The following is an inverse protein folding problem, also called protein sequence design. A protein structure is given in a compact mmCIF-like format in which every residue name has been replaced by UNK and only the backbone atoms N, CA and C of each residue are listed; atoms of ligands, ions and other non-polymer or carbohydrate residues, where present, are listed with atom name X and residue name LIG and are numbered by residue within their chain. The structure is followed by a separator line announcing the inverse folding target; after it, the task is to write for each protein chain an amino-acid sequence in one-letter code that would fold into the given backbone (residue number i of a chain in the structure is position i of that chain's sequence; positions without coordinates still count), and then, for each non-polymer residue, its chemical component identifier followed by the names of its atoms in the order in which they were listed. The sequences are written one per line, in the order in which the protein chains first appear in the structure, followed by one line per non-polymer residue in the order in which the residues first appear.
data_IF_609778363171
#
_entry.id   IF_609778363171
#
_cell.length_a   1.000
_cell.length_b   1.000
_cell.length_c   1.000
_cell.angle_alpha   90.00
_cell.angle_beta   90.00
_cell.angle_gamma   90.00
#
_symmetry.space_group_name_H-M   'P 1'
#
loop_
_entity.id
_entity.type
_entity.pdbx_description
1 polymer ?
#
# COMPACT_ATOMS: atom_id res chain seq x y z
N UNK A 1 21.46 -9.92 -4.97
CA UNK A 1 20.80 -8.52 -4.63
C UNK A 1 19.60 -8.66 -2.83
N UNK A 2 19.59 -7.63 -2.59
CA UNK A 2 18.71 -7.93 -1.33
C UNK A 2 17.55 -6.60 -1.71
N UNK A 3 15.93 -7.17 -2.23
CA UNK A 3 15.08 -6.36 -2.01
C UNK A 3 14.38 -6.33 -0.50
N UNK A 4 14.08 -5.13 -0.44
CA UNK A 4 13.25 -4.34 1.08
C UNK A 4 11.64 -4.44 0.24
N UNK A 5 10.85 -5.34 0.78
CA UNK A 5 9.36 -5.00 0.04
C UNK A 5 8.39 -4.89 1.33
N UNK A 6 7.70 -4.10 0.70
CA UNK A 6 6.45 -3.72 1.94
C UNK A 6 5.23 -3.19 1.22
N UNK A 7 4.02 -3.16 1.76
CA UNK A 7 2.70 -2.49 1.06
C UNK A 7 1.68 -2.26 2.32
N UNK A 8 0.71 -1.38 1.67
CA UNK A 8 -0.36 -1.09 2.78
C UNK A 8 -0.38 -0.43 3.40
N UNK A 9 0.29 0.89 3.41
CA UNK A 9 0.81 1.53 4.75
C UNK A 9 -0.15 2.89 4.67
N UNK A 10 -1.20 2.76 3.80
CA UNK A 10 -2.57 3.39 3.85
C UNK A 10 -2.15 4.89 4.56
N UNK A 11 -1.84 5.66 3.75
CA UNK A 11 -1.21 6.87 4.72
C UNK A 11 -0.51 7.61 5.83
N UNK A 12 -0.14 5.94 6.13
CA UNK A 12 1.09 6.02 7.62
C UNK A 12 2.69 6.91 7.49
N UNK A 13 2.62 8.19 7.56
CA UNK A 13 4.12 8.88 7.32
C UNK A 13 5.05 7.85 8.44
N UNK A 14 4.45 7.64 9.41
CA UNK A 14 5.53 6.91 10.27
C UNK A 14 6.04 5.44 9.45
N UNK A 15 4.68 4.52 8.66
CA UNK A 15 5.31 3.76 7.95
C UNK A 15 6.06 3.88 6.98
N UNK A 16 5.71 4.67 6.15
CA UNK A 16 6.35 5.32 4.80
C UNK A 16 7.64 5.69 5.30
N UNK A 17 7.67 6.64 6.07
CA UNK A 17 9.23 6.67 6.81
C UNK A 17 10.39 5.45 7.27
N UNK A 18 9.33 4.64 7.80
CA UNK A 18 10.34 3.27 7.88
C UNK A 18 10.63 2.65 6.70
N UNK A 19 10.01 2.64 5.81
CA UNK A 19 10.27 2.25 4.68
C UNK A 19 11.55 2.33 4.06
N UNK A 20 10.90 3.89 3.59
CA UNK A 20 12.11 4.56 3.24
C UNK A 20 13.71 4.60 3.90
N UNK A 21 13.77 4.33 5.37
CA UNK A 21 15.19 3.95 6.48
C UNK A 21 15.13 2.57 6.20
N UNK A 22 14.39 1.62 5.92
CA UNK A 22 14.99 0.14 5.69
C UNK A 22 15.81 -0.23 4.60
N UNK A 23 16.20 1.02 3.60
CA UNK A 23 17.19 0.90 2.78
C UNK A 23 18.60 0.73 3.20
N UNK A 24 18.88 1.50 4.65
CA UNK A 24 19.86 1.74 5.04
C UNK A 24 19.82 0.45 6.32
N UNK A 25 19.10 0.50 7.11
CA UNK A 25 18.82 -0.54 8.52
C UNK A 25 19.03 -1.93 7.91
N UNK A 26 18.75 -2.69 6.93
CA UNK A 26 18.58 -3.69 6.20
C UNK A 26 19.67 -3.70 5.01
N UNK A 27 20.20 -2.72 5.03
CA UNK A 27 21.20 -2.75 3.56
C UNK A 27 20.65 -2.94 2.37
N UNK A 28 19.22 -3.34 2.03
CA UNK A 28 18.56 -3.34 0.90
C UNK A 28 19.33 -2.52 -0.20
N UNK A 29 19.52 -3.60 -1.46
CA UNK A 29 20.04 -2.86 -2.55
C UNK A 29 19.02 -2.07 -3.66
N UNK A 30 17.67 -2.37 -3.46
CA UNK A 30 15.97 -1.79 -3.64
C UNK A 30 15.01 -2.01 -2.83
N UNK A 31 14.12 -1.37 -3.09
CA UNK A 31 13.12 -0.97 -1.96
C UNK A 31 11.76 -0.76 -3.13
N UNK A 32 11.07 -1.57 -2.54
CA UNK A 32 9.53 -1.77 -3.40
C UNK A 32 8.17 -1.64 -2.67
N UNK A 33 7.53 -0.83 -2.77
CA UNK A 33 6.21 -0.58 -1.79
C UNK A 33 5.05 -0.83 -2.72
N UNK A 34 4.14 -1.74 -2.37
CA UNK A 34 3.71 -2.58 -3.60
C UNK A 34 2.02 -2.50 -3.51
N UNK A 35 1.81 -1.40 -2.64
CA UNK A 35 0.45 -0.72 -3.25
C UNK A 35 -0.34 -0.09 -2.28
N UNK A 36 -1.66 0.46 -2.06
CA UNK A 36 -2.44 0.65 -0.91
C UNK A 36 -1.74 1.41 -0.33
N UNK A 37 -1.14 2.65 -0.62
CA UNK A 37 -0.42 4.05 -0.36
C UNK A 37 -1.20 4.68 0.29
N UNK A 38 -2.56 5.29 -0.13
CA UNK A 38 -2.87 6.74 0.69
C UNK A 38 -3.86 6.10 1.66
N UNK A 39 -4.29 7.27 2.34
CA UNK A 39 -4.80 7.31 4.03
C UNK A 39 -6.33 7.01 3.73
N UNK A 40 -7.16 6.98 4.89
CA UNK A 40 -8.52 6.43 4.40
C UNK A 40 -10.17 7.56 5.31
N UNK A 41 -8.83 8.45 5.64
CA UNK A 41 -10.28 9.65 6.43
C UNK A 41 -9.44 11.10 6.92
N UNK A 42 -10.20 11.97 6.76
CA UNK A 42 -9.73 13.32 6.71
C UNK A 42 -10.09 13.45 8.55
N UNK A 43 -9.44 14.55 9.33
CA UNK A 43 -9.68 14.99 10.63
C UNK A 43 -9.23 16.40 10.75
N UNK A 44 -10.70 16.53 10.55
CA UNK A 44 -10.92 18.46 11.09
C UNK A 44 -10.12 18.81 12.23
N UNK A 45 -9.41 19.51 12.29
CA UNK A 45 -9.02 20.49 13.41
C UNK A 45 -9.51 22.00 13.13
N UNK A 46 -10.76 22.19 13.83
CA UNK A 46 -10.96 23.20 13.44
C UNK A 46 -11.23 24.52 14.67
N UNK A 47 -10.73 25.81 13.93
CA UNK A 47 -9.90 26.67 14.95
C UNK A 47 -11.48 27.72 15.46
N UNK A 48 -11.00 27.74 16.83
CA UNK A 48 -11.84 28.63 17.49
C UNK A 48 -10.72 29.24 18.57
N UNK A 49 -10.51 31.09 18.59
CA UNK A 49 -9.66 31.79 19.38
C UNK A 49 -8.53 31.35 19.88
N UNK A 50 -7.52 30.67 18.53
CA UNK A 50 -6.45 30.15 19.23
C UNK A 50 -6.03 28.85 19.50
N UNK A 51 -7.01 28.00 19.41
CA UNK A 51 -7.03 26.57 19.80
C UNK A 51 -7.73 25.85 18.31
N UNK A 52 -7.46 24.40 18.39
CA UNK A 52 -7.97 23.63 17.73
C UNK A 52 -8.96 22.62 18.11
N UNK A 53 -9.20 22.03 17.34
CA UNK A 53 -10.36 21.18 18.45
C UNK A 53 -10.88 20.29 16.87
N UNK A 54 -10.82 18.85 17.33
CA UNK A 54 -11.55 17.37 16.54
C UNK A 54 -12.01 16.60 17.17
N UNK A 55 -12.10 15.25 15.90
CA UNK A 55 -12.00 13.70 17.10
C UNK A 55 -10.90 13.25 16.16
N UNK A 56 -10.34 12.40 17.30
CA UNK A 56 -9.48 11.36 16.76
C UNK A 56 -9.35 10.60 17.20
N UNK A 57 -9.44 9.33 16.69
CA UNK A 57 -9.48 7.79 17.58
C UNK A 57 -10.51 7.70 18.19
N UNK A 58 -11.91 8.03 18.21
CA UNK A 58 -12.97 8.15 18.92
C UNK A 58 -12.60 9.35 20.08
N UNK A 59 -11.21 10.01 20.57
CA UNK A 59 -11.67 11.22 21.70
C UNK A 59 -11.94 12.39 20.98
N UNK A 60 -11.98 13.42 21.67
CA UNK A 60 -12.13 14.66 21.48
C UNK A 60 -10.71 14.79 22.02
N UNK A 61 -9.84 15.53 20.76
CA UNK A 61 -8.87 16.77 20.99
C UNK A 61 -9.12 17.80 20.76
N UNK A 62 -8.13 18.67 21.49
CA UNK A 62 -8.39 20.44 21.57
C UNK A 62 -6.81 20.93 21.81
N UNK A 63 -6.10 20.95 21.61
CA UNK A 63 -4.88 21.97 21.22
C UNK A 63 -4.58 22.91 21.44
N UNK A 64 -3.17 23.45 21.58
CA UNK A 64 -3.35 24.93 21.02
C UNK A 64 -2.60 25.56 20.16
N UNK A 65 -2.48 26.47 19.09
CA UNK A 65 -1.90 26.81 18.05
C UNK A 65 -0.59 26.59 18.15
N UNK A 66 0.96 26.30 17.74
CA UNK A 66 1.86 25.86 17.52
C UNK A 66 2.69 24.36 17.75
N UNK A 67 3.40 24.07 19.10
CA UNK A 67 3.91 23.13 19.25
C UNK A 67 2.56 21.92 19.52
N UNK A 68 2.07 21.88 20.26
CA UNK A 68 1.07 21.38 20.45
C UNK A 68 0.51 20.71 19.39
N UNK A 69 -0.20 21.42 18.71
CA UNK A 69 -0.96 21.38 17.03
C UNK A 69 0.03 20.51 16.18
N UNK A 70 1.20 21.24 15.95
CA UNK A 70 2.20 20.07 14.63
C UNK A 70 2.07 18.76 15.51
N UNK A 71 2.49 18.28 17.25
CA UNK A 71 2.04 17.41 17.60
C UNK A 71 1.06 16.88 17.08
N UNK A 72 -0.17 16.96 17.48
CA UNK A 72 -1.04 16.42 16.84
C UNK A 72 -1.23 16.26 15.52
N UNK A 73 -0.73 16.31 14.14
CA UNK A 73 -0.56 16.67 13.38
C UNK A 73 0.15 15.39 13.10
N UNK A 74 1.28 15.32 13.25
CA UNK A 74 2.52 14.36 13.67
C UNK A 74 2.04 13.10 13.91
N UNK A 75 0.48 13.21 15.14
CA UNK A 75 0.29 11.82 15.61
C UNK A 75 -0.85 11.06 14.23
N UNK A 76 -1.60 12.19 13.81
CA UNK A 76 -2.71 11.87 12.88
C UNK A 76 -2.07 11.18 11.88
N UNK A 77 -1.29 11.82 10.92
CA UNK A 77 -0.32 11.09 10.16
C UNK A 77 0.70 9.87 10.15
N UNK A 78 1.17 9.90 11.53
CA UNK A 78 0.98 8.57 11.78
C UNK A 78 0.32 7.32 11.83
N UNK A 79 -0.87 7.46 12.07
CA UNK A 79 -2.24 6.24 11.67
C UNK A 79 -2.72 6.32 10.37
N UNK A 80 -1.84 7.27 9.30
CA UNK A 80 -2.59 7.14 8.34
C UNK A 80 -3.79 8.31 7.41
N UNK A 81 -4.41 9.04 8.85
CA UNK A 81 -5.23 9.80 8.77
C UNK A 81 -4.47 11.44 7.58
N UNK A 82 -5.60 12.10 7.72
CA UNK A 82 -5.27 13.44 6.96
C UNK A 82 -5.69 14.60 7.91
N UNK A 83 -4.76 15.41 8.72
CA UNK A 83 -5.07 16.43 9.66
C UNK A 83 -5.84 17.60 8.28
N UNK A 84 -6.83 18.33 9.16
CA UNK A 84 -7.28 19.51 8.19
C UNK A 84 -7.54 20.31 8.99
N UNK A 85 -6.13 21.76 8.73
CA UNK A 85 -6.85 22.90 9.50
C UNK A 85 -7.79 23.69 8.77
N UNK A 86 -8.87 23.79 9.93
CA UNK A 86 -10.01 24.67 8.87
C UNK A 86 -10.34 25.89 9.85
N UNK A 87 -11.37 26.38 9.53
CA UNK A 87 -12.49 27.25 10.29
C UNK A 87 -13.98 26.56 10.36
N UNK A 88 -14.58 26.87 11.44
CA UNK A 88 -15.97 26.70 11.69
C UNK A 88 -16.56 26.34 10.35
N UNK A 89 -16.57 27.51 9.32
CA UNK A 89 -17.68 27.71 8.53
C UNK A 89 -17.00 27.14 7.30
N UNK A 90 -15.53 27.30 7.04
CA UNK A 90 -14.94 25.96 6.14
C UNK A 90 -15.52 24.45 6.67
N UNK A 91 -15.48 24.04 7.62
CA UNK A 91 -16.27 23.02 8.32
C UNK A 91 -17.54 22.65 7.88
N UNK A 92 -18.36 23.68 8.35
CA UNK A 92 -19.50 23.08 7.61
C UNK A 92 -19.83 23.13 6.13
N UNK A 93 -19.32 24.25 5.62
CA UNK A 93 -19.26 24.53 4.15
C UNK A 93 -18.74 22.57 3.44
N UNK A 94 -18.17 22.14 3.75
CA UNK A 94 -17.29 20.79 3.41
C UNK A 94 -18.06 19.47 3.98
N UNK A 95 -18.51 19.78 5.20
CA UNK A 95 -19.71 18.80 6.18
C UNK A 95 -20.94 18.56 5.55
N UNK A 96 -21.05 19.84 5.04
CA UNK A 96 -22.59 20.09 3.83
C UNK A 96 -22.47 19.41 2.47
N UNK A 97 -21.56 18.92 1.78
CA UNK A 97 -21.03 19.24 0.50
C UNK A 97 -20.29 17.78 -0.07
N UNK A 98 -20.66 16.97 -0.40
CA UNK A 98 -20.12 15.40 -0.84
C UNK A 98 -18.99 15.52 -1.78
N UNK A 99 -19.47 17.00 -2.94
CA UNK A 99 -18.42 16.99 -3.73
C UNK A 99 -17.23 17.74 -3.04
N UNK A 100 -17.25 18.65 -2.41
CA UNK A 100 -16.06 19.08 -1.54
C UNK A 100 -15.38 18.27 -1.23
N UNK A 101 -15.98 17.36 0.42
CA UNK A 101 -15.47 16.47 0.91
C UNK A 101 -14.47 15.85 -0.04
N UNK A 102 -15.44 15.23 -1.24
CA UNK A 102 -14.31 14.30 -2.09
C UNK A 102 -13.19 14.95 -2.52
N UNK A 103 -13.23 16.37 -3.39
CA UNK A 103 -12.09 17.27 -3.77
C UNK A 103 -11.15 17.23 -2.36
N UNK A 104 -11.87 18.31 -1.37
CA UNK A 104 -10.77 18.23 -0.22
C UNK A 104 -9.83 16.59 0.20
N UNK A 105 -10.29 15.33 0.00
CA UNK A 105 -9.92 14.24 0.62
C UNK A 105 -8.71 14.06 -0.57
N UNK A 106 -8.86 13.93 -1.60
CA UNK A 106 -7.86 13.93 -2.89
C UNK A 106 -6.91 14.76 -2.72
N UNK A 107 -7.43 16.05 -2.71
CA UNK A 107 -6.36 16.94 -2.78
C UNK A 107 -5.19 16.78 -1.65
N UNK A 108 -5.37 16.07 0.00
CA UNK A 108 -4.73 15.50 0.47
C UNK A 108 -4.38 14.77 0.70
N UNK A 109 -4.85 13.68 -0.18
CA UNK A 109 -4.09 12.10 -0.31
C UNK A 109 -3.24 13.08 -1.62
N UNK A 110 -3.48 13.39 -2.52
CA UNK A 110 -2.04 14.03 -3.19
C UNK A 110 -0.94 14.46 -3.08
N UNK A 111 -1.45 15.85 -1.94
CA UNK A 111 -0.02 16.56 -1.54
C UNK A 111 0.72 15.65 -0.02
N UNK A 112 -0.06 14.94 0.31
CA UNK A 112 1.13 13.57 0.96
C UNK A 112 1.87 12.85 0.22
N UNK A 113 1.12 11.88 -1.11
CA UNK A 113 2.35 11.14 -1.92
C UNK A 113 3.09 12.18 -2.30
N UNK A 114 3.05 13.30 -2.33
CA UNK A 114 3.86 14.58 -3.19
C UNK A 114 5.25 14.70 -2.07
N UNK A 115 4.84 14.70 -0.94
CA UNK A 115 5.41 14.90 0.05
C UNK A 115 6.14 13.71 0.56
N UNK A 116 6.06 12.11 0.50
CA UNK A 116 6.63 11.77 0.83
C UNK A 116 7.38 11.12 -0.75
N UNK A 117 6.92 11.06 -2.16
CA UNK A 117 8.08 11.24 -2.98
C UNK A 117 9.28 12.17 -2.96
N UNK A 118 9.49 13.29 -2.69
CA UNK A 118 10.19 14.28 -1.68
C UNK A 118 10.96 13.75 -1.06
N UNK A 119 10.20 13.38 -0.14
CA UNK A 119 11.18 12.64 0.90
C UNK A 119 12.05 11.34 0.86
N UNK A 120 11.43 10.47 -0.39
CA UNK A 120 11.95 9.13 -0.55
C UNK A 120 13.32 9.66 -1.65
N UNK A 121 13.55 10.58 -2.56
CA UNK A 121 13.92 11.50 -3.07
C UNK A 121 15.45 12.12 -2.55
N UNK A 122 15.02 12.87 -1.33
CA UNK A 122 16.11 13.21 -0.57
C UNK A 122 16.73 12.08 -0.08
N UNK A 123 16.48 11.20 0.83
CA UNK A 123 17.30 9.89 1.36
C UNK A 123 17.62 9.17 0.18
N UNK A 124 17.07 8.79 -0.65
CA UNK A 124 17.69 7.51 -1.66
C UNK A 124 18.29 8.26 -2.88
N UNK A 125 18.59 9.07 -3.56
CA UNK A 125 19.36 9.65 -4.51
C UNK A 125 20.35 9.51 -4.49
N UNK A 126 20.83 10.31 -3.30
CA UNK A 126 22.18 10.25 -3.04
C UNK A 126 23.13 9.22 -2.50
N UNK A 127 22.27 7.78 -2.48
CA UNK A 127 22.64 6.56 -1.79
C UNK A 127 22.99 5.94 -3.26
N UNK A 128 21.91 6.03 -4.30
CA UNK A 128 21.64 5.48 -5.73
C UNK A 128 21.13 4.31 -5.36
N UNK A 129 20.23 4.28 -3.98
CA UNK A 129 19.20 3.13 -3.64
C UNK A 129 17.79 3.13 -4.83
N UNK A 130 17.57 2.85 -5.79
CA UNK A 130 16.41 2.46 -6.17
C UNK A 130 15.09 2.27 -5.37
N UNK A 131 13.78 3.47 -5.32
CA UNK A 131 13.15 2.93 -4.78
C UNK A 131 11.68 2.71 -5.78
N UNK A 132 11.16 1.73 -5.85
CA UNK A 132 9.78 1.52 -6.48
C UNK A 132 8.38 1.95 -5.73
N UNK A 133 7.47 2.56 -6.59
CA UNK A 133 6.29 2.76 -5.58
C UNK A 133 5.09 2.15 -6.84
N UNK A 134 4.28 1.29 -6.07
CA UNK A 134 2.72 0.41 -7.02
C UNK A 134 2.08 1.19 -6.38
N UNK A 135 0.83 1.45 -6.84
CA UNK A 135 -0.57 1.70 -6.21
C UNK A 135 -1.23 0.47 -5.80
N UNK A 136 -2.05 0.41 -5.13
CA UNK A 136 -2.80 -0.47 -5.08
C UNK A 136 -4.96 -0.18 -4.97
N UNK A 137 -5.29 -1.30 -4.86
CA UNK A 137 -6.77 -0.78 -5.50
C UNK A 137 -7.82 -0.03 -4.53
N UNK A 138 -7.01 0.92 -3.12
CA UNK A 138 -8.21 1.42 -2.57
C UNK A 138 -7.25 2.83 -3.29
N UNK A 139 -5.99 3.10 -3.48
CA UNK A 139 -5.32 4.34 -4.07
C UNK A 139 -6.38 4.80 -5.57
N UNK A 140 -6.72 6.00 -5.88
CA UNK A 140 -7.34 7.07 -6.46
C UNK A 140 -5.80 6.91 -7.65
N UNK A 141 -6.87 6.74 -8.68
CA UNK A 141 -5.81 7.08 -10.12
C UNK A 141 -4.99 8.48 -10.15
N UNK A 142 -5.37 9.79 -9.45
CA UNK A 142 -4.96 10.92 -9.59
C UNK A 142 -3.70 10.33 -8.59
N UNK A 143 -3.21 9.56 -7.64
CA UNK A 143 -2.08 9.76 -7.57
C UNK A 143 -1.18 9.32 -8.57
N UNK A 144 -0.99 8.50 -9.77
CA UNK A 144 -0.42 8.15 -10.81
C UNK A 144 0.31 9.56 -11.00
N UNK A 145 0.01 10.56 -11.12
CA UNK A 145 0.73 11.45 -11.61
C UNK A 145 2.08 12.23 -10.36
N UNK A 146 1.48 12.05 -9.05
CA UNK A 146 2.12 12.60 -7.99
C UNK A 146 3.58 11.69 -7.72
N UNK A 147 3.20 10.42 -8.52
CA UNK A 147 4.22 9.52 -8.02
C UNK A 147 5.20 9.65 -9.23
N UNK A 148 4.76 9.59 -10.47
CA UNK A 148 5.49 9.73 -12.00
C UNK A 148 6.33 11.23 -11.36
N UNK A 149 5.66 12.11 -11.42
CA UNK A 149 6.21 13.34 -11.01
C UNK A 149 7.35 13.45 -10.56
N UNK A 150 7.88 12.46 -9.23
CA UNK A 150 8.95 11.94 -8.42
C UNK A 150 10.24 11.70 -9.64
N UNK A 151 11.23 12.65 -9.13
CA UNK A 151 12.73 12.38 -9.76
C UNK A 151 13.55 11.37 -9.64
N UNK A 152 13.48 10.51 -8.50
CA UNK A 152 14.20 9.47 -8.38
C UNK A 152 13.23 7.76 -7.84
N UNK A 153 12.29 8.00 -7.61
CA UNK A 153 11.49 7.02 -7.54
C UNK A 153 10.83 6.66 -8.24
N UNK A 154 10.24 5.42 -8.82
CA UNK A 154 9.78 4.89 -10.24
C UNK A 154 8.69 4.38 -10.16
N UNK A 155 7.29 4.68 -10.55
CA UNK A 155 5.86 3.73 -10.42
C UNK A 155 5.88 2.93 -11.51
N UNK A 156 4.79 1.87 -10.84
CA UNK A 156 5.02 0.57 -11.17
C UNK A 156 3.74 0.44 -12.17
N UNK A 157 2.72 0.45 -11.54
CA UNK A 157 1.43 0.63 -11.85
C UNK A 157 1.57 0.13 -14.02
N UNK A 158 0.92 -1.05 -13.89
CA UNK A 158 1.11 -1.30 -15.50
C UNK A 158 2.27 -1.47 -16.17
N UNK A 159 3.15 -1.73 -15.43
CA UNK A 159 4.72 -1.30 -15.76
C UNK A 159 5.57 -2.52 -15.60
N UNK A 160 6.58 -2.71 -16.86
CA UNK A 160 7.77 -3.92 -15.80
C UNK A 160 8.91 -3.46 -15.95
N UNK A 161 9.84 -3.12 -14.80
CA UNK A 161 10.41 -2.47 -14.42
C UNK A 161 12.08 -3.43 -14.54
N UNK A 162 13.05 -2.74 -14.38
CA UNK A 162 14.77 -3.94 -13.86
C UNK A 162 15.06 -3.35 -12.79
N UNK A 163 15.29 -4.15 -12.08
CA UNK A 163 16.00 -4.25 -10.64
C UNK A 163 17.18 -4.05 -10.72
N UNK A 164 18.70 -3.76 -9.81
CA UNK A 164 19.49 -3.54 -9.84
C UNK A 164 20.38 -4.73 -10.45
N UNK A 165 19.89 -5.85 -10.40
CA UNK A 165 20.20 -6.95 -10.71
C UNK A 165 19.91 -7.78 -12.03
N UNK A 166 19.11 -6.84 -13.00
CA UNK A 166 18.35 -7.60 -13.86
C UNK A 166 17.58 -8.26 -14.10
N UNK A 167 16.87 -8.72 -12.66
CA UNK A 167 15.20 -8.84 -12.60
C UNK A 167 14.37 -8.42 -13.22
N UNK A 168 13.58 -8.38 -13.99
CA UNK A 168 11.80 -7.70 -14.09
C UNK A 168 11.16 -7.79 -12.82
N UNK A 169 10.32 -6.40 -12.86
CA UNK A 169 9.23 -7.07 -12.02
C UNK A 169 7.91 -6.33 -12.77
N UNK A 170 7.19 -7.39 -13.01
CA UNK A 170 5.68 -6.95 -13.71
C UNK A 170 4.84 -6.32 -12.49
N UNK A 171 4.60 -5.12 -12.53
CA UNK A 171 3.31 -4.95 -11.61
C UNK A 171 1.89 -4.48 -12.03
N UNK A 172 0.90 -4.93 -11.33
CA UNK A 172 -0.05 -4.29 -11.06
C UNK A 172 -1.21 -4.17 -9.61
N UNK A 173 -1.53 -3.38 -9.43
CA UNK A 173 -2.13 -2.83 -8.49
C UNK A 173 -3.59 -2.79 -8.49
N UNK A 174 -4.27 -3.63 -9.48
CA UNK A 174 -5.82 -3.39 -9.54
C UNK A 174 -6.20 -5.07 -8.59
N UNK A 175 -7.33 -5.08 -8.30
CA UNK A 175 -7.40 -6.37 -7.45
C UNK A 175 -9.06 -6.73 -7.84
N UNK A 176 -9.34 -7.77 -7.55
CA UNK A 176 -10.79 -8.01 -7.89
C UNK A 176 -11.64 -7.63 -6.80
N UNK A 177 -13.00 -7.34 -7.20
CA UNK A 177 -14.29 -6.71 -6.94
C UNK A 177 -14.34 -6.47 -4.74
N UNK A 178 -14.25 -5.40 -4.47
CA UNK A 178 -13.87 -5.70 -2.97
C UNK A 178 -15.41 -5.22 -2.57
N UNK A 179 -16.15 -5.15 -1.33
CA UNK A 179 -17.58 -5.15 -0.49
C UNK A 179 -17.15 -3.52 -0.68
N UNK A 180 -16.15 -2.75 -0.87
CA UNK A 180 -15.78 -1.20 -1.01
C UNK A 180 -15.50 -0.91 -1.78
N UNK A 181 -15.81 -1.09 -3.12
CA UNK A 181 -15.96 -0.43 -4.47
C UNK A 181 -15.10 0.33 -4.59
N UNK A 182 -13.65 0.04 -4.43
CA UNK A 182 -12.51 0.48 -4.36
C UNK A 182 -12.26 1.14 -5.71
N UNK A 183 -11.57 2.26 -5.72
CA UNK A 183 -11.06 3.05 -7.47
C UNK A 183 -10.26 2.02 -8.31
N UNK A 184 -9.57 0.56 -7.79
CA UNK A 184 -9.07 -0.26 -8.96
C UNK A 184 -9.57 -1.12 -8.84
N UNK A 185 -10.21 -1.45 -7.98
CA UNK A 185 -11.43 -2.84 -8.16
C UNK A 185 -12.12 -3.06 -9.57
N UNK A 186 -11.73 -4.45 -10.18
CA UNK A 186 -12.65 -4.92 -11.44
C UNK A 186 -13.09 -6.20 -11.32
N UNK A 187 -13.51 -6.60 -12.30
CA UNK A 187 -14.01 -7.94 -12.16
C UNK A 187 -12.85 -8.70 -12.88
N UNK A 188 -12.95 -10.15 -12.52
CA UNK A 188 -11.95 -11.19 -12.78
C UNK A 188 -11.09 -11.31 -14.29
N UNK A 189 -12.21 -10.75 -15.13
CA UNK A 189 -12.00 -11.47 -16.28
C UNK A 189 -11.23 -9.96 -17.12
N UNK A 190 -11.61 -8.64 -16.35
CA UNK A 190 -10.59 -7.38 -16.25
C UNK A 190 -9.49 -7.73 -15.70
N UNK A 191 -9.26 -7.99 -14.62
CA UNK A 191 -8.00 -8.60 -13.71
C UNK A 191 -7.41 -9.57 -14.70
N UNK A 192 -7.12 -10.39 -15.24
CA UNK A 192 -7.16 -11.61 -15.87
C UNK A 192 -6.31 -10.47 -17.36
N UNK A 193 -7.20 -10.10 -17.83
CA UNK A 193 -6.55 -9.36 -19.32
C UNK A 193 -5.17 -7.91 -18.65
N UNK A 194 -5.50 -6.95 -17.37
CA UNK A 194 -4.20 -6.01 -17.27
C UNK A 194 -2.71 -7.23 -17.34
N UNK A 195 -3.25 -7.92 -15.79
CA UNK A 195 -2.18 -9.48 -15.79
C UNK A 195 -1.21 -9.69 -16.83
N UNK A 196 -2.54 -10.10 -17.83
CA UNK A 196 -1.42 -10.23 -19.18
C UNK A 196 -0.63 -9.85 -20.33
N UNK A 197 -1.62 -8.41 -20.03
CA UNK A 197 -0.97 -7.10 -21.20
C UNK A 197 -0.03 -6.91 -20.50
N UNK A 198 0.35 -6.69 -18.84
CA UNK A 198 1.96 -6.52 -18.41
C UNK A 198 2.92 -7.30 -18.14
N UNK A 199 2.57 -9.22 -18.09
CA UNK A 199 2.78 -10.16 -18.42
C UNK A 199 3.84 -10.01 -19.34
N UNK A 200 2.95 -10.09 -20.56
CA UNK A 200 3.73 -10.10 -22.21
C UNK A 200 4.88 -9.29 -22.48
N UNK A 201 4.58 -8.22 -21.51
CA UNK A 201 6.28 -7.43 -21.73
C UNK A 201 7.45 -7.71 -21.21
N UNK A 202 6.93 -9.02 -20.53
CA UNK A 202 8.20 -9.69 -19.63
C UNK A 202 8.55 -10.07 -20.55
N UNK A 203 10.25 -10.13 -20.69
CA UNK A 203 11.13 -10.94 -21.54
C UNK A 203 11.17 -12.79 -21.25
N UNK A 204 11.66 -12.91 -19.68
CA UNK A 204 11.07 -13.99 -19.00
C UNK A 204 10.59 -14.14 -17.66
N UNK A 205 9.06 -14.63 -17.94
CA UNK A 205 8.57 -14.45 -16.94
C UNK A 205 8.61 -15.49 -15.78
N UNK A 206 9.26 -16.48 -16.29
CA UNK A 206 9.35 -17.66 -15.40
C UNK A 206 11.22 -17.43 -13.88
N UNK A 207 11.93 -16.24 -14.60
CA UNK A 207 12.66 -15.59 -14.15
C UNK A 207 12.57 -14.06 -13.69
N UNK A 208 11.08 -13.47 -13.42
CA UNK A 208 10.38 -12.28 -13.22
C UNK A 208 10.17 -12.16 -11.93
N UNK A 209 9.43 -11.21 -11.23
CA UNK A 209 8.65 -11.02 -10.27
C UNK A 209 7.54 -10.78 -10.82
N UNK A 210 6.85 -10.79 -9.72
CA UNK A 210 5.20 -10.75 -10.22
C UNK A 210 4.98 -9.50 -8.85
N UNK A 211 4.47 -8.29 -9.45
CA UNK A 211 4.00 -7.59 -8.01
C UNK A 211 2.79 -7.45 -7.95
N UNK A 212 1.98 -8.29 -8.04
CA UNK A 212 0.53 -8.26 -8.00
C UNK A 212 -0.25 -7.59 -6.73
N UNK A 213 -0.72 -6.44 -6.32
CA UNK A 213 -1.40 -6.04 -5.42
C UNK A 213 -2.41 -7.43 -4.59
N UNK A 214 -2.98 -7.59 -5.44
CA UNK A 214 -4.21 -9.03 -4.75
C UNK A 214 -3.78 -10.24 -4.89
N UNK A 215 -3.62 -10.60 -3.95
CA UNK A 215 -2.93 -12.30 -3.62
C UNK A 215 -4.12 -13.06 -4.29
N UNK A 216 -2.97 -14.24 -4.72
CA UNK A 216 -3.57 -15.24 -5.62
C UNK A 216 -4.46 -16.25 -4.90
N UNK A 217 -5.95 -16.70 -4.94
CA UNK A 217 -7.58 -16.99 -4.41
C UNK A 217 -6.62 -18.57 -4.03
N UNK A 218 -7.15 -18.77 -2.70
CA UNK A 218 -7.05 -20.20 -1.79
C UNK A 218 -5.15 -20.48 -1.84
N UNK A 219 -5.02 -19.49 -1.39
CA UNK A 219 -3.16 -20.00 -0.89
C UNK A 219 -2.91 -19.66 0.76
N UNK A 220 -4.04 -19.26 1.40
CA UNK A 220 -3.79 -19.14 2.94
C UNK A 220 -3.53 -17.53 3.16
N UNK A 221 -2.69 -16.92 2.37
CA UNK A 221 -2.21 -15.32 2.13
C UNK A 221 -3.31 -14.66 1.58
N UNK A 222 -4.53 -15.04 0.96
CA UNK A 222 -5.18 -14.79 0.79
C UNK A 222 -7.09 -14.66 1.61
N UNK A 223 -6.61 -15.13 2.89
CA UNK A 223 -7.50 -15.34 3.46
C UNK A 223 -8.22 -13.74 4.52
N UNK A 224 -9.24 -13.60 4.46
CA UNK A 224 -10.21 -12.05 4.93
C UNK A 224 -11.48 -12.58 5.59
N UNK A 225 -11.51 -11.82 6.72
CA UNK A 225 -12.95 -11.94 7.56
C UNK A 225 -14.16 -12.19 6.48
N UNK A 226 -15.06 -13.21 6.79
CA UNK A 226 -16.02 -13.54 6.07
C UNK A 226 -17.16 -12.63 6.69
N UNK A 227 -17.62 -11.97 5.03
CA UNK A 227 -18.89 -11.18 5.59
C UNK A 227 -19.77 -11.68 5.32
N UNK A 228 -21.23 -10.95 6.20
CA UNK A 228 -22.74 -11.07 6.30
C UNK A 228 -23.02 -10.30 5.27
N UNK A 229 -24.44 -10.37 5.12
CA UNK A 229 -25.14 -9.87 3.83
C UNK A 229 -25.45 -8.29 3.93
N UNK A 230 -24.77 -7.94 5.09
CA UNK A 230 -24.51 -6.11 6.08
C UNK A 230 -23.52 -6.30 5.64
N UNK A 231 -22.42 -6.66 5.24
CA UNK A 231 -21.39 -6.30 4.99
C UNK A 231 -20.21 -6.45 6.68
N UNK A 232 -21.00 -6.95 8.06
CA UNK A 232 -20.03 -7.20 9.05
C UNK A 232 -19.44 -8.58 9.55
N UNK A 233 -18.36 -8.31 9.84
CA UNK A 233 -17.62 -9.78 10.33
C UNK A 233 -18.53 -10.78 10.47
N UNK A 234 -18.45 -12.33 10.43
CA UNK A 234 -19.06 -13.04 10.56
C UNK A 234 -17.98 -13.71 11.68
N UNK A 235 -19.12 -14.18 13.10
CA UNK A 235 -17.80 -14.62 13.90
C UNK A 235 -18.83 -15.64 14.51
N UNK A 236 -18.15 -16.71 14.62
CA UNK A 236 -18.88 -17.94 15.97
C UNK A 236 -18.07 -18.47 16.56
N UNK A 237 -18.69 -19.22 17.32
CA UNK A 237 -18.04 -19.37 18.27
C UNK A 237 -16.49 -20.41 18.76
N UNK A 238 -16.00 -20.15 17.55
CA UNK A 238 -14.46 -19.98 17.18
C UNK A 238 -13.68 -19.01 17.04
N UNK A 239 -14.50 -17.85 16.77
CA UNK A 239 -14.03 -16.10 16.68
C UNK A 239 -14.54 -16.20 15.12
N UNK A 240 -13.84 -15.54 14.96
CA UNK A 240 -13.56 -14.59 13.75
C UNK A 240 -13.37 -15.69 12.50
N UNK A 241 -14.28 -16.07 11.70
CA UNK A 241 -14.91 -16.92 10.34
C UNK A 241 -13.60 -16.65 9.33
N UNK A 242 -12.50 -16.94 8.72
CA UNK A 242 -11.58 -16.59 7.83
C UNK A 242 -11.81 -17.40 6.73
N UNK A 243 -11.82 -16.87 5.44
CA UNK A 243 -12.35 -17.76 3.80
C UNK A 243 -11.40 -16.87 2.89
N UNK A 244 -11.00 -18.15 1.90
CA UNK A 244 -10.07 -17.10 0.81
C UNK A 244 -10.69 -16.28 -0.17
N UNK A 245 -10.71 -14.58 -0.49
CA UNK A 245 -10.68 -13.48 -0.77
C UNK A 245 -10.28 -13.13 -1.93
N UNK A 246 -8.83 -13.64 -2.56
CA UNK A 246 -7.65 -13.85 -3.69
C UNK A 246 -8.42 -13.50 -4.32
N UNK A 247 -7.64 -13.18 -5.71
CA UNK A 247 -7.86 -13.62 -6.97
C UNK A 247 -7.60 -14.37 -7.65
N UNK A 248 -8.77 -15.34 -8.74
CA UNK A 248 -8.77 -16.26 -9.40
C UNK A 248 -7.72 -15.99 -10.35
N UNK A 249 -7.75 -15.11 -11.01
CA UNK A 249 -7.01 -14.31 -12.13
C UNK A 249 -5.23 -14.00 -11.86
N UNK A 250 -5.15 -13.55 -10.52
CA UNK A 250 -3.79 -13.24 -10.23
C UNK A 250 -3.38 -14.96 -10.09
N UNK A 251 -3.94 -15.98 -9.12
CA UNK A 251 -3.67 -17.05 -9.02
C UNK A 251 -3.46 -18.45 -10.26
N UNK A 252 -4.27 -17.92 -11.50
CA UNK A 252 -4.12 -18.57 -12.75
C UNK A 252 -2.47 -17.72 -13.79
N UNK A 253 -2.43 -16.71 -13.49
CA UNK A 253 -1.44 -16.11 -14.03
C UNK A 253 -0.13 -16.59 -13.44
N UNK A 254 0.07 -16.63 -12.41
CA UNK A 254 1.27 -17.28 -11.13
C UNK A 254 1.21 -19.13 -11.72
N UNK A 255 0.20 -19.78 -11.51
CA UNK A 255 0.52 -21.12 -12.10
C UNK A 255 0.94 -21.29 -13.21
N UNK A 256 0.59 -20.23 -14.27
CA UNK A 256 0.48 -20.31 -16.01
C UNK A 256 1.92 -19.88 -15.94
N UNK A 257 2.84 -18.99 -15.47
CA UNK A 257 4.06 -18.18 -15.64
C UNK A 257 5.15 -18.82 -14.79
N UNK A 258 5.11 -19.30 -13.82
CA UNK A 258 5.71 -19.97 -12.87
C UNK A 258 6.73 -18.84 -12.31
N UNK A 259 6.58 -17.42 -12.36
CA UNK A 259 7.72 -16.63 -11.69
C UNK A 259 8.27 -16.98 -10.95
N UNK A 260 9.71 -16.36 -10.37
CA UNK A 260 10.73 -16.39 -9.29
C UNK A 260 9.80 -16.26 -8.11
N UNK A 261 9.12 -15.16 -8.16
CA UNK A 261 8.56 -14.97 -7.11
C UNK A 261 6.94 -13.89 -7.38
N UNK A 262 5.91 -14.23 -6.30
CA UNK A 262 4.99 -13.18 -6.33
C UNK A 262 5.11 -12.21 -4.90
N UNK A 263 5.03 -11.11 -5.53
CA UNK A 263 4.56 -9.92 -3.70
C UNK A 263 3.18 -9.64 -3.78
N UNK A 264 2.95 -9.38 -2.81
CA UNK A 264 0.77 -9.42 -2.53
C UNK A 264 1.32 -8.28 -1.48
N UNK A 265 -0.06 -7.70 -1.33
CA UNK A 265 -0.62 -7.23 0.15
C UNK A 265 -1.88 -7.36 0.18
N UNK A 266 -2.35 -6.44 0.39
CA UNK A 266 -4.34 -6.31 0.47
C UNK A 266 -4.97 -7.06 1.48
N UNK A 267 -5.00 -8.21 2.09
CA UNK A 267 -4.98 -9.36 3.00
C UNK A 267 -4.70 -8.61 3.86
N UNK A 268 -4.34 -7.74 4.34
CA UNK A 268 -3.34 -7.19 6.32
C UNK A 268 -3.37 -8.19 7.24
N UNK A 269 -4.06 -9.32 7.44
CA UNK A 269 -4.54 -10.22 8.31
C UNK A 269 -3.60 -11.45 8.01
N UNK A 270 -3.51 -11.88 6.18
CA UNK A 270 -3.07 -12.78 5.59
C UNK A 270 -1.47 -12.80 5.65
N UNK A 271 -0.80 -12.61 6.73
CA UNK A 271 0.96 -12.35 6.81
C UNK A 271 1.58 -13.55 6.07
N UNK A 272 1.92 -13.74 5.55
CA UNK A 272 2.26 -15.23 5.21
C UNK A 272 3.19 -15.57 3.87
N UNK A 273 3.76 -16.71 3.60
CA UNK A 273 3.94 -17.23 2.28
C UNK A 273 3.41 -18.42 2.35
N UNK A 274 3.24 -19.16 0.25
CA UNK A 274 2.60 -19.77 -0.01
C UNK A 274 3.53 -20.48 -1.06
N UNK A 275 4.07 -21.95 -1.21
CA UNK A 275 4.40 -21.98 -2.66
C UNK A 275 3.62 -22.12 -3.63
N UNK A 276 2.95 -21.76 -4.88
CA UNK A 276 2.36 -21.81 -5.72
C UNK A 276 2.90 -22.09 -7.11
N UNK A 277 3.08 -23.98 -6.81
CA UNK A 277 4.23 -24.84 -8.06
C UNK A 277 5.67 -24.52 -7.63
N UNK A 278 6.16 -23.41 -8.31
CA UNK A 278 8.10 -23.31 -7.60
C UNK A 278 8.16 -22.04 -7.30
N UNK A 279 6.90 -21.26 -7.64
CA UNK A 279 7.00 -19.66 -6.93
C UNK A 279 6.92 -20.08 -5.50
N UNK A 280 7.69 -18.76 -5.34
CA UNK A 280 7.28 -18.46 -3.57
C UNK A 280 6.23 -17.15 -3.79
N UNK A 281 4.80 -17.00 -3.37
CA UNK A 281 4.22 -16.05 -3.33
C UNK A 281 4.75 -15.41 -1.56
N UNK A 282 4.25 -14.17 -1.39
CA UNK A 282 4.76 -13.62 -0.30
C UNK A 282 3.24 -12.06 0.07
N UNK A 283 3.47 -12.08 1.23
CA UNK A 283 2.11 -10.96 1.67
C UNK A 283 3.03 -10.75 3.14
N UNK A 284 3.86 -9.88 3.32
CA UNK A 284 4.20 -8.94 4.75
C UNK A 284 2.82 -8.96 5.40
N UNK A 285 1.40 -8.88 5.33
CA UNK A 285 0.81 -7.85 5.94
C UNK A 285 0.95 -6.66 6.21
N UNK A 286 -0.19 -5.99 6.54
CA UNK A 286 0.00 -4.70 7.36
C UNK A 286 -0.56 -4.26 8.98
N UNK A 287 -0.14 -3.42 9.93
CA UNK A 287 -0.20 -2.76 10.99
C UNK A 287 -0.05 -1.29 11.27
N UNK A 288 -0.28 -0.53 9.85
CA UNK A 288 -0.14 0.63 9.72
C UNK A 288 -0.65 1.59 10.69
N UNK A 289 -1.90 1.41 11.19
CA UNK A 289 -2.58 2.18 12.05
C UNK A 289 -2.12 1.78 13.60
N UNK A 290 -1.20 0.87 13.75
CA UNK A 290 -0.17 1.30 15.11
C UNK A 290 1.87 1.83 14.97
N UNK A 291 1.19 2.49 13.50
CA UNK A 291 2.36 2.56 13.01
C UNK A 291 3.70 1.62 13.04
N UNK A 292 3.12 0.13 12.71
CA UNK A 292 4.30 -0.80 12.92
C UNK A 292 4.16 -0.66 11.06
N UNK A 293 5.93 -1.12 9.97
CA UNK A 293 5.51 -1.40 9.44
C UNK A 293 6.19 -2.68 9.24
N UNK A 294 4.96 -3.71 8.21
CA UNK A 294 5.52 -4.70 8.02
C UNK A 294 5.98 -5.12 6.91
N UNK A 295 6.95 -6.13 6.58
CA UNK A 295 7.74 -5.96 5.53
C UNK A 295 8.23 -7.46 5.30
N UNK A 296 8.98 -7.71 4.49
CA UNK A 296 9.67 -8.88 4.05
C UNK A 296 11.21 -8.28 3.28
N UNK A 297 12.39 -8.93 3.79
CA UNK A 297 13.63 -8.74 3.58
C UNK A 297 13.83 -10.09 2.40
N UNK A 298 14.01 -9.70 1.13
CA UNK A 298 13.92 -10.95 0.12
C UNK A 298 15.99 -10.73 -0.38
N UNK A 299 16.36 -12.28 -0.47
CA UNK A 299 17.63 -12.08 -0.85
C UNK A 299 17.42 -13.05 -2.48
N UNK A 300 17.33 -12.03 -3.59
CA UNK A 300 17.57 -12.87 -4.96
C UNK A 300 19.35 -13.09 -5.29
N UNK A 301 19.64 -13.91 -5.57
CA UNK A 301 21.00 -14.40 -6.70
C UNK A 301 21.12 -15.24 -7.55
N UNK A 302 21.28 -15.17 -8.70
CA UNK A 302 22.00 -15.91 -9.93
C UNK A 302 20.19 -16.50 -9.86
N UNK A 303 18.99 -15.74 -9.98
CA UNK A 303 17.48 -15.84 -10.68
C UNK A 303 16.90 -17.21 -9.78
N UNK A 304 17.57 -16.82 -8.58
CA UNK A 304 16.85 -17.74 -7.32
C UNK A 304 16.36 -17.10 -5.89
N UNK A 305 15.45 -17.14 -5.35
CA UNK A 305 15.28 -16.84 -3.61
C UNK A 305 16.53 -17.40 -2.62
N UNK A 306 16.95 -17.04 -2.20
CA UNK A 306 18.00 -17.71 -1.32
C UNK A 306 17.68 -17.54 0.20
N UNK A 307 16.50 -16.54 0.53
CA UNK A 307 16.47 -16.20 1.81
C UNK A 307 15.28 -15.23 1.77
N UNK A 308 14.31 -15.56 2.57
CA UNK A 308 13.00 -14.73 2.73
C UNK A 308 12.97 -14.27 4.23
N UNK A 309 12.48 -12.61 4.64
CA UNK A 309 12.34 -12.84 6.26
C UNK A 309 11.62 -12.10 6.47
N UNK A 310 10.58 -11.93 7.54
CA UNK A 310 9.22 -10.84 7.69
C UNK A 310 9.65 -9.50 8.29
N UNK A 311 10.08 -9.01 8.79
CA UNK A 311 10.18 -7.63 9.34
C UNK A 311 8.86 -7.15 9.77
N UNK A 312 8.95 -6.12 11.08
CA UNK A 312 8.27 -5.96 12.17
C UNK A 312 9.03 -4.60 12.72
N UNK A 313 8.61 -2.81 12.32
CA UNK A 313 9.47 -2.18 12.93
C UNK A 313 8.48 -0.73 13.13
#
# INVERSE_FOLDING_TARGET
MRLFYATDVHGSTRCFTKFVNAAEFYRADALLLGGDITGKAIVPLVSDNGRYSGHFLGERVSVERGEELEALEKKIAATGYYAWRCRPDEEAEVAGDRAKQEALFLRLIVERVEQWMALADDRLRSRGIPCFVNAGNDDPLEIDAAVEGAGWVEFLEGRVVELPDGTQVASCGYANITPWACPRDVDEDKLAARLDDVIARVDDPANAIFNFHCPPYGTGIDDGPKLGADFRVTAGAGGVEMVPVGSKACRAAIERHQPLLGLHGHLHESRGTHMLGRTLCVNPGSEYTEGVLRGALLEVRKGKIKSHQFTAG
#
